data_IF_113455096444
#
_entry.id   IF_113455096444
#
_cell.length_a   1.000
_cell.length_b   1.000
_cell.length_c   1.000
_cell.angle_alpha   90.00
_cell.angle_beta   90.00
_cell.angle_gamma   90.00
#
_symmetry.space_group_name_H-M   'P 1'
#
loop_
_entity.id
_entity.type
_entity.pdbx_description
1 polymer ?
#
# COMPACT_ATOMS: atom_id res chain seq x y z
N UNK A 1 -23.01 9.25 14.90
CA UNK A 1 -23.11 8.40 13.79
C UNK A 1 -21.64 7.76 14.29
N UNK A 2 -21.49 6.35 14.10
CA UNK A 2 -20.66 5.89 14.35
C UNK A 2 -19.78 6.06 12.85
N UNK A 3 -17.81 6.15 13.42
CA UNK A 3 -17.25 6.03 12.83
C UNK A 3 -16.55 4.73 12.11
N UNK A 4 -16.88 4.22 10.63
CA UNK A 4 -16.58 3.23 9.79
C UNK A 4 -14.96 3.13 9.56
N UNK A 5 -14.36 2.16 9.71
CA UNK A 5 -13.04 1.81 8.99
C UNK A 5 -13.58 0.96 7.80
N UNK A 6 -12.26 0.92 6.94
CA UNK A 6 -11.16 2.28 6.33
C UNK A 6 -11.98 3.31 6.28
N UNK A 7 -11.04 4.28 6.59
CA UNK A 7 -10.95 5.10 6.36
C UNK A 7 -10.65 5.86 5.13
N UNK A 8 -10.60 6.93 4.30
CA UNK A 8 -10.19 7.59 3.14
C UNK A 8 -9.21 8.91 4.23
N UNK A 9 -8.27 9.50 3.22
CA UNK A 9 -7.55 10.43 3.99
C UNK A 9 -8.07 11.82 3.67
N UNK A 10 -7.82 12.78 4.68
CA UNK A 10 -8.47 13.95 3.99
C UNK A 10 -7.80 14.80 2.86
N UNK A 11 -8.86 15.37 2.06
CA UNK A 11 -8.45 16.25 0.69
C UNK A 11 -7.57 17.25 0.98
N UNK A 12 -8.05 18.18 2.55
CA UNK A 12 -7.62 19.22 1.76
C UNK A 12 -6.06 19.32 2.49
N UNK A 13 -4.81 20.53 1.58
CA UNK A 13 -3.71 20.13 1.86
C UNK A 13 -3.02 19.30 1.56
N UNK A 14 -3.21 18.26 0.95
CA UNK A 14 -2.57 17.15 0.47
C UNK A 14 -1.37 16.86 1.33
N UNK A 15 -0.30 16.03 0.52
CA UNK A 15 0.31 15.14 1.41
C UNK A 15 1.71 15.86 1.19
N UNK A 16 2.48 16.53 1.58
CA UNK A 16 4.11 17.19 1.71
C UNK A 16 4.97 16.44 1.21
N UNK A 17 4.94 15.34 2.03
CA UNK A 17 6.73 14.38 1.74
C UNK A 17 5.76 13.11 2.30
N UNK A 18 6.09 12.23 2.01
CA UNK A 18 5.77 10.41 2.16
C UNK A 18 7.04 9.26 2.45
N UNK A 19 7.33 9.06 3.00
CA UNK A 19 8.29 7.96 2.94
C UNK A 19 7.72 6.80 3.29
N UNK A 20 7.52 5.84 1.80
CA UNK A 20 7.45 4.59 2.18
C UNK A 20 8.48 3.41 1.87
N UNK A 21 8.14 2.68 3.46
CA UNK A 21 9.50 1.70 3.52
C UNK A 21 8.88 0.27 3.24
N UNK A 22 10.00 -0.56 2.60
CA UNK A 22 9.52 -1.94 2.53
C UNK A 22 10.24 -2.61 3.66
N UNK A 23 9.42 -3.61 4.11
CA UNK A 23 10.09 -4.22 5.64
C UNK A 23 10.07 -5.40 5.17
N UNK A 24 11.08 -6.47 5.63
CA UNK A 24 11.51 -8.25 5.00
C UNK A 24 12.17 -8.66 6.33
N UNK A 25 11.03 -9.48 7.16
CA UNK A 25 11.90 -10.48 7.70
C UNK A 25 12.35 -11.57 7.16
N UNK A 26 13.83 -11.63 7.81
CA UNK A 26 15.05 -12.32 7.69
C UNK A 26 16.05 -12.29 8.35
N UNK A 27 15.88 -13.51 8.73
CA UNK A 27 17.49 -13.67 9.64
C UNK A 27 18.65 -14.49 8.67
N UNK A 28 19.94 -14.17 9.25
CA UNK A 28 21.17 -14.76 8.75
C UNK A 28 21.93 -15.06 9.73
N UNK A 29 22.33 -16.06 10.10
CA UNK A 29 23.51 -16.86 10.41
C UNK A 29 24.59 -17.13 9.85
N UNK A 30 25.90 -16.24 10.25
CA UNK A 30 27.35 -16.43 9.11
C UNK A 30 27.95 -17.07 10.31
N UNK A 31 28.64 -18.05 9.65
CA UNK A 31 29.69 -18.64 10.43
C UNK A 31 30.80 -17.73 10.61
N UNK A 32 31.60 -17.73 12.11
CA UNK A 32 32.90 -16.62 12.09
C UNK A 32 34.23 -16.84 11.38
N UNK A 33 34.00 -18.68 10.92
CA UNK A 33 35.55 -18.57 10.58
C UNK A 33 35.66 -18.96 9.07
N UNK A 34 34.33 -19.02 8.44
CA UNK A 34 34.67 -19.78 7.21
C UNK A 34 33.51 -18.38 6.02
N UNK A 35 33.12 -17.44 6.90
CA UNK A 35 31.75 -16.50 6.56
C UNK A 35 30.67 -16.85 5.57
N UNK A 36 30.48 -18.19 5.80
CA UNK A 36 29.45 -19.12 6.00
C UNK A 36 28.08 -18.41 5.85
N UNK A 37 27.05 -17.74 5.21
CA UNK A 37 25.76 -17.87 5.18
C UNK A 37 24.78 -18.40 5.52
N UNK A 38 23.74 -18.48 6.01
CA UNK A 38 22.81 -19.16 6.35
C UNK A 38 21.59 -18.37 6.51
N UNK A 39 20.80 -17.95 5.28
CA UNK A 39 19.56 -17.22 5.11
C UNK A 39 18.44 -17.84 5.29
N UNK A 40 17.37 -17.49 6.38
CA UNK A 40 15.84 -17.92 6.82
C UNK A 40 15.36 -16.78 6.46
N UNK A 41 14.02 -17.09 5.14
CA UNK A 41 13.36 -16.06 5.17
C UNK A 41 12.58 -16.75 5.52
N UNK A 42 11.59 -15.42 6.21
CA UNK A 42 10.02 -15.09 6.92
C UNK A 42 9.16 -14.49 6.23
N UNK A 43 7.36 -15.18 5.93
CA UNK A 43 6.72 -14.49 5.69
C UNK A 43 6.34 -13.41 5.87
N UNK A 44 6.81 -12.44 6.96
CA UNK A 44 6.77 -11.37 7.59
C UNK A 44 7.26 -10.18 6.49
N UNK A 45 6.52 -9.69 5.35
CA UNK A 45 6.62 -8.83 4.55
C UNK A 45 5.53 -7.97 5.40
N UNK A 46 5.38 -6.17 5.24
CA UNK A 46 4.90 -5.10 5.02
C UNK A 46 5.23 -3.84 4.47
N UNK A 47 4.39 -3.04 4.24
CA UNK A 47 4.72 -1.80 4.32
C UNK A 47 4.66 -0.77 5.43
N UNK A 48 5.44 -0.13 5.38
CA UNK A 48 5.33 1.41 6.30
C UNK A 48 5.52 2.64 5.97
N UNK A 49 4.76 3.52 6.74
CA UNK A 49 5.03 4.77 5.83
C UNK A 49 5.28 5.94 7.31
N UNK A 50 5.66 6.95 6.47
CA UNK A 50 6.05 8.41 7.37
C UNK A 50 5.52 9.40 6.27
N UNK A 51 4.46 10.10 7.03
CA UNK A 51 3.60 10.92 6.27
C UNK A 51 4.03 12.32 6.96
N UNK A 52 4.26 13.24 6.05
CA UNK A 52 4.65 14.69 6.83
C UNK A 52 3.66 15.87 5.67
N UNK A 53 2.86 16.11 6.46
CA UNK A 53 1.59 16.87 6.02
C UNK A 53 2.61 18.37 5.86
N UNK A 54 1.77 19.49 5.01
CA UNK A 54 2.76 20.83 4.99
C UNK A 54 2.28 21.74 5.91
N UNK A 55 2.70 22.59 5.96
CA UNK A 55 2.67 23.82 7.41
C UNK A 55 0.91 24.07 6.43
N UNK A 56 0.24 24.24 7.77
CA UNK A 56 -1.68 24.58 7.60
C UNK A 56 -1.73 25.50 8.47
N UNK A 57 -2.71 26.40 8.05
CA UNK A 57 -3.38 27.13 9.48
C UNK A 57 -4.62 26.23 9.97
N UNK A 58 -5.45 26.56 10.75
CA UNK A 58 -5.78 26.19 11.66
C UNK A 58 -7.00 25.48 11.21
N UNK A 59 -8.10 25.86 9.95
CA UNK A 59 -9.13 25.33 9.94
C UNK A 59 -8.60 23.76 8.35
N UNK A 60 -8.16 24.31 8.12
CA UNK A 60 -7.32 23.05 7.43
C UNK A 60 -6.40 21.99 7.94
N UNK A 61 -5.89 21.99 9.16
CA UNK A 61 -5.42 21.29 10.35
C UNK A 61 -6.12 20.85 11.21
N UNK A 62 -7.62 21.16 11.53
CA UNK A 62 -8.37 20.75 12.66
C UNK A 62 -9.15 19.75 11.72
N UNK A 63 -9.46 19.79 10.57
CA UNK A 63 -9.99 18.68 9.89
C UNK A 63 -8.82 17.56 9.81
N UNK A 64 -7.28 17.62 9.77
CA UNK A 64 -6.30 16.28 9.69
C UNK A 64 -6.76 15.87 11.09
N UNK A 65 -6.41 16.29 12.44
CA UNK A 65 -6.21 15.96 13.77
C UNK A 65 -7.48 15.37 13.97
N UNK A 66 -9.67 15.72 13.42
CA UNK A 66 -9.90 15.44 13.76
C UNK A 66 -9.66 13.77 13.22
N UNK A 67 -9.62 14.03 11.92
CA UNK A 67 -9.35 12.24 11.17
C UNK A 67 -8.41 11.42 12.02
N UNK A 68 -7.20 12.32 12.71
CA UNK A 68 -5.94 11.45 13.22
C UNK A 68 -6.81 10.60 14.37
N UNK A 69 -7.21 11.55 15.08
CA UNK A 69 -8.22 11.28 16.53
C UNK A 69 -8.94 10.42 16.44
N UNK A 70 -9.90 10.54 15.26
CA UNK A 70 -11.04 9.51 15.10
C UNK A 70 -10.57 8.11 14.90
N UNK A 71 -8.95 7.75 14.28
CA UNK A 71 -8.08 6.41 14.44
C UNK A 71 -8.39 5.86 15.82
N UNK A 72 -8.35 6.63 16.75
CA UNK A 72 -8.44 5.70 18.20
C UNK A 72 -6.89 5.18 18.03
N UNK A 73 -5.74 5.70 18.15
CA UNK A 73 -4.77 5.63 17.71
C UNK A 73 -4.53 3.87 16.93
N UNK A 74 -4.21 3.01 17.39
CA UNK A 74 -3.55 1.63 16.53
C UNK A 74 -4.93 1.13 15.72
N UNK A 75 -6.24 0.96 16.60
CA UNK A 75 -7.48 0.67 16.47
C UNK A 75 -7.68 0.74 14.83
N UNK A 76 -8.34 2.26 14.39
CA UNK A 76 -8.80 2.51 13.34
C UNK A 76 -7.95 2.36 12.12
N UNK A 77 -8.58 2.26 10.95
CA UNK A 77 -7.68 1.42 9.46
C UNK A 77 -8.18 2.94 8.83
N UNK A 78 -7.43 3.05 7.40
CA UNK A 78 -7.43 3.76 6.74
C UNK A 78 -6.74 3.53 5.16
N UNK A 79 -6.98 3.47 3.97
CA UNK A 79 -6.98 3.45 2.82
C UNK A 79 -6.01 4.54 2.40
N UNK A 80 -4.12 4.03 2.03
CA UNK A 80 -3.60 5.29 1.50
C UNK A 80 -2.53 4.30 0.47
N UNK A 81 -1.89 5.19 -0.16
CA UNK A 81 -1.05 4.44 -1.43
C UNK A 81 0.31 5.46 -1.84
N UNK A 82 0.62 5.10 -2.74
CA UNK A 82 1.91 6.18 -3.04
C UNK A 82 1.72 7.65 -3.93
N UNK A 83 1.16 8.82 -3.65
CA UNK A 83 0.27 9.64 -4.55
C UNK A 83 0.75 10.05 -5.88
N UNK A 84 2.61 9.73 -5.75
CA UNK A 84 3.18 10.13 -6.87
C UNK A 84 3.15 9.12 -7.80
N UNK A 85 2.51 7.83 -7.54
CA UNK A 85 2.58 6.35 -8.20
C UNK A 85 1.33 6.65 -8.45
N UNK A 86 0.23 7.42 -8.48
CA UNK A 86 -1.46 7.06 -8.44
C UNK A 86 -1.49 6.29 -9.86
N UNK A 87 -0.99 6.63 -11.00
CA UNK A 87 -1.08 6.14 -12.63
C UNK A 87 -0.03 5.44 -12.72
N UNK A 88 -0.08 4.03 -13.13
CA UNK A 88 1.02 3.11 -13.99
C UNK A 88 1.52 3.90 -15.09
N UNK A 89 3.17 3.04 -15.21
CA UNK A 89 4.11 3.45 -16.72
C UNK A 89 3.42 2.86 -17.43
N UNK A 90 2.63 1.44 -17.59
CA UNK A 90 2.57 0.68 -18.46
C UNK A 90 1.69 1.37 -19.04
N UNK A 91 1.01 0.53 -20.18
CA UNK A 91 0.23 0.83 -21.56
C UNK A 91 -1.29 0.52 -20.68
N UNK A 92 -1.66 -0.85 -19.94
CA UNK A 92 -2.72 -0.62 -18.99
C UNK A 92 -4.00 -1.28 -20.29
N UNK A 93 -5.20 -0.95 -19.53
CA UNK A 93 -6.46 -1.29 -21.10
C UNK A 93 -7.24 -2.91 -19.66
N UNK A 94 -8.45 -2.75 -20.29
CA UNK A 94 -9.22 -3.91 -19.80
C UNK A 94 -9.59 -3.25 -18.65
N UNK A 95 -10.61 -4.41 -18.02
CA UNK A 95 -10.96 -4.61 -15.96
C UNK A 95 -10.29 -5.71 -15.45
N UNK A 96 -8.85 -5.61 -15.33
CA UNK A 96 -8.80 -6.74 -14.47
C UNK A 96 -9.42 -7.18 -13.49
N UNK A 97 -8.93 -8.71 -12.91
CA UNK A 97 -9.55 -9.10 -12.06
C UNK A 97 -8.64 -10.29 -11.67
N UNK A 98 -8.70 -10.66 -10.42
CA UNK A 98 -7.99 -11.99 -10.11
C UNK A 98 -8.73 -13.49 -10.43
N UNK A 99 -7.69 -14.14 -11.45
CA UNK A 99 -8.14 -15.82 -11.96
C UNK A 99 -7.73 -16.63 -11.44
N UNK A 100 -8.35 -17.09 -10.92
CA UNK A 100 -9.03 -18.09 -9.82
C UNK A 100 -8.83 -17.88 -8.08
N UNK A 101 -9.19 -18.22 -7.35
CA UNK A 101 -9.19 -18.81 -6.25
C UNK A 101 -8.24 -19.10 -5.10
N UNK A 102 -7.60 -18.99 -3.62
CA UNK A 102 -6.91 -19.31 -3.29
C UNK A 102 -5.20 -19.11 -3.60
N UNK A 103 -5.16 -18.10 -4.54
CA UNK A 103 -4.00 -17.58 -4.77
C UNK A 103 -2.62 -16.87 -3.48
N UNK A 104 -1.79 -17.11 -3.08
CA UNK A 104 -1.32 -16.76 -2.20
C UNK A 104 0.45 -16.56 -2.50
N UNK A 105 1.24 -16.30 -1.88
CA UNK A 105 2.98 -16.02 -2.09
C UNK A 105 2.99 -14.63 -3.23
N UNK A 106 4.30 -14.87 -3.89
CA UNK A 106 4.47 -13.79 -4.73
C UNK A 106 4.41 -13.46 -5.86
N UNK A 107 3.39 -13.93 -6.38
CA UNK A 107 2.74 -14.04 -7.95
C UNK A 107 1.53 -13.87 -7.80
N UNK A 108 0.45 -13.37 -8.89
CA UNK A 108 -0.83 -13.27 -8.64
C UNK A 108 -1.15 -13.64 -10.28
N UNK A 109 -1.95 -14.19 -10.50
CA UNK A 109 -2.40 -14.79 -11.81
C UNK A 109 -3.60 -13.59 -12.10
N UNK A 110 -4.03 -13.03 -13.25
CA UNK A 110 -5.12 -11.79 -13.64
C UNK A 110 -5.48 -12.48 -14.54
N UNK A 111 -7.10 -11.82 -15.06
CA UNK A 111 -7.29 -11.81 -16.35
C UNK A 111 -7.97 -10.84 -16.56
N UNK A 112 -8.92 -10.48 -17.68
CA UNK A 112 -9.81 -9.02 -17.88
C UNK A 112 -9.15 -7.79 -18.67
N UNK A 113 -7.59 -8.26 -18.57
CA UNK A 113 -6.81 -7.58 -19.30
C UNK A 113 -7.21 -7.44 -20.94
N UNK A 114 -6.79 -6.00 -21.43
CA UNK A 114 -6.21 -5.84 -22.91
C UNK A 114 -5.47 -7.12 -23.30
N UNK A 115 -5.64 -7.97 -24.87
CA UNK A 115 -4.93 -9.08 -24.69
C UNK A 115 -4.06 -8.28 -25.84
N UNK A 116 -2.77 -9.02 -25.64
CA UNK A 116 -1.20 -9.15 -26.82
C UNK A 116 -0.82 -7.60 -26.32
N UNK A 117 -0.68 -7.04 -25.21
CA UNK A 117 -0.38 -5.94 -25.07
C UNK A 117 1.16 -6.00 -24.03
N UNK A 118 2.05 -5.51 -24.94
CA UNK A 118 3.60 -5.48 -23.85
C UNK A 118 3.55 -4.49 -23.46
N UNK A 119 4.14 -5.10 -22.56
CA UNK A 119 4.48 -3.67 -21.20
C UNK A 119 2.92 -3.27 -20.71
N UNK A 120 2.44 -3.98 -20.38
CA UNK A 120 0.96 -3.81 -19.71
C UNK A 120 1.17 -3.45 -18.16
N UNK A 121 2.16 -3.84 -17.29
CA UNK A 121 2.58 -2.89 -16.77
C UNK A 121 4.26 -3.23 -16.44
N UNK A 122 4.56 -2.38 -15.49
CA UNK A 122 5.92 -1.70 -15.84
C UNK A 122 6.56 -2.38 -14.09
N UNK A 123 7.94 -3.39 -13.66
CA UNK A 123 8.70 -2.84 -12.99
C UNK A 123 8.72 -1.48 -11.81
N UNK A 124 7.91 -2.05 -11.00
CA UNK A 124 7.47 -0.54 -9.86
C UNK A 124 6.36 0.20 -9.84
N UNK A 125 5.45 -0.37 -10.68
CA UNK A 125 3.65 -0.19 -10.93
C UNK A 125 3.45 -0.54 -9.60
N UNK A 126 2.06 0.03 -9.39
CA UNK A 126 1.55 -0.03 -8.04
C UNK A 126 0.07 -1.12 -8.03
N UNK A 127 -0.42 -1.69 -7.56
CA UNK A 127 -1.82 -2.66 -8.11
C UNK A 127 -2.09 -2.90 -6.80
N UNK A 128 -3.57 -3.00 -6.60
CA UNK A 128 -4.29 -3.49 -5.52
C UNK A 128 -4.63 -4.19 -5.72
N UNK A 129 -4.68 -5.27 -4.84
CA UNK A 129 -5.86 -6.47 -4.89
C UNK A 129 -6.76 -6.06 -4.22
N UNK A 130 -8.34 -6.36 -4.22
CA UNK A 130 -9.50 -6.35 -3.54
C UNK A 130 -10.36 -4.90 -3.19
N UNK A 131 -10.79 -4.43 -2.22
CA UNK A 131 -11.42 -3.37 -2.21
C UNK A 131 -11.97 -3.03 -0.76
N UNK A 132 -11.83 -1.80 -0.26
CA UNK A 132 -11.86 -1.31 1.43
C UNK A 132 -11.67 -2.29 2.22
N UNK A 133 -12.28 -2.79 2.72
CA UNK A 133 -11.55 -3.83 4.13
C UNK A 133 -10.33 -4.89 3.41
N UNK A 134 -10.77 -5.32 2.23
CA UNK A 134 -9.61 -6.35 1.97
C UNK A 134 -8.41 -5.41 1.21
N UNK A 135 -8.88 -4.45 0.79
CA UNK A 135 -7.58 -3.45 -0.21
C UNK A 135 -6.17 -3.86 0.49
N UNK A 136 -5.24 -4.64 -0.80
CA UNK A 136 -3.66 -4.93 -0.22
C UNK A 136 -3.04 -4.04 -0.94
N UNK A 137 -2.17 -3.64 -1.19
CA UNK A 137 -1.15 -2.51 -1.75
C UNK A 137 -0.50 -3.64 -2.21
N UNK A 138 0.32 -3.78 -3.74
CA UNK A 138 1.65 -4.80 -3.95
C UNK A 138 2.23 -3.97 -4.77
N UNK A 139 3.48 -4.08 -4.81
CA UNK A 139 4.65 -3.29 -6.16
C UNK A 139 4.99 -4.64 -7.01
N UNK A 140 4.56 -3.89 -8.46
CA UNK A 140 5.40 -5.32 -9.45
C UNK A 140 6.75 -5.37 -9.71
N UNK A 141 7.07 -6.30 -9.55
CA UNK A 141 8.67 -6.29 -9.65
C UNK A 141 8.85 -6.50 -10.65
N UNK A 142 8.55 -6.72 -12.16
CA UNK A 142 8.86 -7.17 -13.30
C UNK A 142 8.02 -6.71 -14.44
N UNK A 143 8.54 -6.12 -15.54
CA UNK A 143 7.60 -6.12 -16.86
C UNK A 143 6.47 -6.99 -17.13
N UNK A 144 5.27 -6.85 -17.25
CA UNK A 144 4.83 -7.75 -17.69
C UNK A 144 3.47 -7.46 -18.72
N UNK A 145 3.84 -8.60 -19.77
CA UNK A 145 2.86 -8.49 -21.07
C UNK A 145 1.73 -9.02 -20.87
N UNK A 146 0.73 -8.90 -21.24
CA UNK A 146 -0.49 -9.66 -21.09
C UNK A 146 -0.37 -11.10 -22.45
N UNK A 147 -0.93 -12.15 -22.06
CA UNK A 147 -1.52 -13.07 -23.38
C UNK A 147 -2.49 -12.50 -24.19
N UNK A 148 -2.97 -13.93 -25.22
CA UNK A 148 -3.80 -13.45 -26.30
C UNK A 148 -5.03 -13.62 -25.84
N UNK A 149 -5.56 -14.27 -24.54
CA UNK A 149 -6.96 -14.27 -23.75
C UNK A 149 -6.96 -13.25 -22.47
N UNK A 150 -6.21 -12.08 -22.53
CA UNK A 150 -6.21 -10.87 -21.77
C UNK A 150 -5.69 -11.48 -20.36
N UNK A 151 -5.07 -12.28 -20.34
CA UNK A 151 -4.33 -13.10 -19.02
C UNK A 151 -2.74 -12.67 -18.70
N UNK A 152 -2.37 -11.86 -17.53
CA UNK A 152 -1.23 -12.00 -16.67
C UNK A 152 -0.68 -12.52 -15.63
N UNK A 153 0.75 -12.90 -15.51
CA UNK A 153 0.74 -13.29 -13.81
C UNK A 153 1.92 -12.68 -14.05
N UNK A 154 1.64 -11.59 -12.46
CA UNK A 154 2.38 -10.61 -12.06
C UNK A 154 3.32 -11.16 -10.92
N UNK A 155 4.83 -11.10 -10.65
CA UNK A 155 5.08 -10.77 -9.19
C UNK A 155 5.17 -9.64 -8.74
N UNK A 156 5.10 -10.12 -7.57
CA UNK A 156 4.55 -9.13 -6.57
C UNK A 156 5.34 -8.78 -5.41
N UNK A 157 5.26 -8.01 -4.61
CA UNK A 157 6.17 -7.47 -3.37
C UNK A 157 4.42 -6.52 -2.30
N UNK A 158 4.30 -6.82 -1.06
CA UNK A 158 5.04 -8.11 -0.49
C UNK A 158 3.84 -8.98 -1.03
N UNK A 159 3.96 -10.44 -0.60
CA UNK A 159 3.50 -11.52 -0.59
C UNK A 159 1.71 -11.33 -0.41
N UNK A 160 1.15 -12.28 -1.23
CA UNK A 160 -0.47 -12.28 -0.81
C UNK A 160 -0.17 -13.17 0.64
N UNK A 161 -0.86 -12.69 1.75
CA UNK A 161 -0.95 -13.74 2.75
C UNK A 161 -2.43 -14.19 3.08
N UNK A 162 -3.59 -13.55 2.51
CA UNK A 162 -4.73 -13.85 2.71
C UNK A 162 -5.41 -14.03 1.29
N UNK A 163 -5.39 -15.04 0.81
CA UNK A 163 -5.88 -14.92 -0.78
C UNK A 163 -7.09 -14.07 -1.12
N UNK A 164 -7.20 -13.54 -2.29
CA UNK A 164 -8.43 -13.13 -2.66
C UNK A 164 -9.39 -14.01 -3.00
N UNK A 165 -10.70 -13.77 -3.46
CA UNK A 165 -11.47 -14.48 -4.05
C UNK A 165 -11.14 -14.56 -5.67
N UNK A 166 -12.12 -15.62 -6.57
CA UNK A 166 -11.68 -15.17 -7.77
C UNK A 166 -12.94 -13.99 -8.35
N UNK A 167 -12.45 -13.18 -9.33
CA UNK A 167 -13.04 -12.20 -10.01
C UNK A 167 -13.19 -11.21 -9.06
N UNK A 168 -12.17 -11.15 -7.88
CA UNK A 168 -11.62 -9.73 -6.84
C UNK A 168 -11.30 -8.95 -8.06
N UNK A 169 -11.57 -7.50 -7.83
CA UNK A 169 -10.88 -6.45 -8.41
C UNK A 169 -9.53 -6.22 -8.05
N UNK A 170 -8.86 -6.33 -9.62
CA UNK A 170 -7.76 -5.22 -9.36
C UNK A 170 -7.37 -4.27 -9.50
N UNK A 171 -7.39 -2.97 -8.73
CA UNK A 171 -6.80 -1.53 -9.07
C UNK A 171 -5.77 -1.09 -9.36
N UNK A 172 -4.92 -0.62 -10.89
CA UNK A 172 -3.80 -0.47 -11.40
C UNK A 172 -4.07 0.78 -10.96
N UNK A 173 -4.61 1.88 -11.20
CA UNK A 173 -4.66 3.45 -10.71
C UNK A 173 -5.32 3.98 -9.63
N UNK A 174 -4.31 5.05 -8.57
CA UNK A 174 -4.76 5.25 -7.50
C UNK A 174 -4.60 4.51 -6.32
N UNK A 175 -4.04 3.26 -6.64
CA UNK A 175 -3.82 1.86 -6.01
C UNK A 175 -3.52 1.96 -4.62
N UNK A 176 -4.10 1.70 -3.44
CA UNK A 176 -3.86 1.75 -1.98
C UNK A 176 -4.13 0.60 -1.14
N UNK A 177 -3.45 0.71 -0.27
CA UNK A 177 -3.58 -0.73 0.83
C UNK A 177 -4.26 0.04 1.78
N UNK A 178 -4.75 -1.18 3.08
CA UNK A 178 -5.03 -0.67 3.75
C UNK A 178 -3.87 -0.70 5.10
N UNK A 179 -3.91 0.50 5.49
CA UNK A 179 -2.93 1.18 6.96
C UNK A 179 -3.59 1.20 8.21
N UNK A 180 -2.87 1.71 8.85
CA UNK A 180 -3.34 1.94 10.88
C UNK A 180 -2.10 2.84 11.09
N UNK A 181 -2.34 3.24 12.51
CA UNK A 181 -1.18 4.13 12.75
C UNK A 181 -0.17 3.45 13.09
N UNK A 182 1.03 3.35 13.53
CA UNK A 182 2.21 2.79 14.54
C UNK A 182 2.13 2.92 15.68
N UNK A 183 1.65 4.69 16.11
CA UNK A 183 1.46 4.71 17.25
C UNK A 183 0.08 4.96 18.08
N UNK A 184 0.04 5.08 19.35
CA UNK A 184 -1.30 5.24 20.12
C UNK A 184 -1.32 6.90 20.33
N UNK A 185 0.39 7.38 20.19
CA UNK A 185 0.23 8.86 20.95
C UNK A 185 0.04 9.83 19.17
N UNK A 186 -0.07 10.69 19.45
CA UNK A 186 -0.36 11.49 18.29
C UNK A 186 -0.05 13.00 18.51
N UNK A 187 0.77 13.90 18.16
CA UNK A 187 1.70 15.13 18.28
C UNK A 187 0.98 15.79 17.05
N UNK A 188 1.27 17.25 17.48
CA UNK A 188 1.42 18.01 16.05
C UNK A 188 1.82 19.22 16.59
N UNK A 189 2.43 20.12 16.19
CA UNK A 189 3.02 21.26 16.66
C UNK A 189 2.50 22.84 15.96
N UNK A 190 1.96 23.88 17.25
CA UNK A 190 1.43 25.32 16.64
C UNK A 190 2.36 26.24 16.85
N UNK A 191 3.03 27.04 15.89
CA UNK A 191 4.11 28.15 15.88
C UNK A 191 3.12 29.17 16.37
N UNK A 192 4.03 30.32 16.90
CA UNK A 192 3.10 31.59 17.18
C UNK A 192 2.43 32.66 15.93
N UNK A 193 3.08 32.16 14.74
CA UNK A 193 1.98 32.61 13.34
C UNK A 193 0.58 31.89 13.50
N UNK A 194 0.10 30.92 14.56
CA UNK A 194 -1.20 30.15 14.26
C UNK A 194 -1.14 28.91 12.58
N UNK A 195 0.77 28.27 12.50
CA UNK A 195 0.93 27.53 11.55
C UNK A 195 0.70 25.94 12.42
N UNK A 196 0.27 25.32 11.77
CA UNK A 196 0.69 23.30 12.17
C UNK A 196 1.20 22.98 11.21
N UNK A 197 2.07 22.20 12.09
CA UNK A 197 2.76 20.92 11.36
C UNK A 197 2.20 19.81 12.51
N UNK A 198 1.82 18.72 11.47
CA UNK A 198 1.43 17.61 11.73
C UNK A 198 2.04 16.83 11.11
N UNK A 199 2.70 15.40 11.28
CA UNK A 199 3.55 14.25 10.83
C UNK A 199 2.98 13.09 11.65
N UNK A 200 2.84 12.09 10.90
CA UNK A 200 2.28 10.65 11.57
C UNK A 200 3.22 9.61 10.67
N UNK A 201 3.49 8.12 11.35
CA UNK A 201 3.65 7.08 10.84
C UNK A 201 2.42 6.21 10.67
N UNK A 202 2.50 5.03 9.64
CA UNK A 202 1.91 4.12 9.88
C UNK A 202 2.37 2.70 9.18
N UNK A 203 1.96 1.40 9.47
CA UNK A 203 1.91 0.61 8.91
C UNK A 203 1.01 -0.41 8.35
N UNK A 204 1.03 -0.97 7.68
CA UNK A 204 -0.31 -1.71 6.57
C UNK A 204 -0.72 -2.70 8.05
N UNK A 205 -1.87 -2.65 7.73
CA UNK A 205 -2.82 -3.49 8.27
C UNK A 205 -3.18 -4.96 8.19
N UNK A 206 -2.36 -5.28 8.35
CA UNK A 206 -2.27 -6.67 8.37
C UNK A 206 -3.38 -7.45 9.07
N UNK A 207 -4.51 -8.37 8.68
CA UNK A 207 -5.31 -9.28 9.23
C UNK A 207 -5.45 -11.14 9.66
#
# INVERSE_FOLDING_TARGET
MAITYPRVLPTVSGIANITLRAVNQTAMSMSPFTYKQQIHNHAGQRWEAEVQLPPMKRDDAETWLAWLLSMNGRSGTFLMGDPNAANPRGALGGSPLVNGSGQTGSSVTIDGCTPSVSGWLKAGDYIQLGSTSTATLHKVLQDVDTNISGQATLDIWPSIRTAHADDSIVVTSNAVGRFRLNSGEQDWSVNSASVYGITFAAVEAIT
#
